data_IF_123896458233
#
_entry.id   IF_123896458233
#
_cell.length_a   1.000
_cell.length_b   1.000
_cell.length_c   1.000
_cell.angle_alpha   90.00
_cell.angle_beta   90.00
_cell.angle_gamma   90.00
#
_symmetry.space_group_name_H-M   'P 1'
#
loop_
_entity.id
_entity.type
_entity.pdbx_description
1 polymer ?
#
# COMPACT_ATOMS: atom_id res chain seq x y z
N UNK A 1 -12.67 -0.65 6.98
CA UNK A 1 -12.11 0.36 6.87
C UNK A 1 -11.02 0.72 8.32
N UNK A 2 -9.75 1.56 8.30
CA UNK A 2 -8.95 1.69 9.02
C UNK A 2 -8.74 3.30 9.11
N UNK A 3 -8.54 3.53 10.04
CA UNK A 3 -8.07 5.59 10.07
C UNK A 3 -6.64 5.26 10.80
N UNK A 4 -5.83 5.44 9.83
CA UNK A 4 -4.32 5.93 9.69
C UNK A 4 -4.48 7.19 9.81
N UNK A 5 -5.03 7.93 10.33
CA UNK A 5 -4.95 9.78 10.22
C UNK A 5 -5.09 9.88 11.76
N UNK A 6 -6.00 9.83 12.79
CA UNK A 6 -6.58 9.84 13.69
C UNK A 6 -6.11 9.48 15.00
N UNK A 7 -6.42 7.81 15.06
CA UNK A 7 -6.05 7.53 16.60
C UNK A 7 -4.77 6.46 16.73
N UNK A 8 -4.16 7.17 17.72
CA UNK A 8 -3.25 6.34 18.16
C UNK A 8 -2.34 6.07 17.09
N UNK A 9 -1.87 7.26 16.30
CA UNK A 9 -0.97 6.71 14.90
C UNK A 9 0.19 8.15 15.92
N UNK A 10 1.57 6.84 16.00
CA UNK A 10 3.08 7.34 16.46
C UNK A 10 3.23 8.67 15.06
N UNK A 11 4.12 9.17 15.73
CA UNK A 11 4.77 10.58 14.90
C UNK A 11 4.95 10.61 13.55
N UNK A 12 4.23 11.67 12.92
CA UNK A 12 4.43 11.66 11.47
C UNK A 12 5.34 12.59 10.53
N UNK A 13 5.24 12.76 9.51
CA UNK A 13 6.19 13.41 8.63
C UNK A 13 5.65 14.49 8.32
N UNK A 14 5.96 15.59 8.55
CA UNK A 14 4.97 16.72 8.56
C UNK A 14 6.40 17.97 7.87
N UNK A 15 7.13 17.22 7.00
CA UNK A 15 8.22 18.02 6.01
C UNK A 15 9.30 18.52 7.02
N UNK A 16 9.15 19.31 8.22
CA UNK A 16 10.33 19.61 8.68
C UNK A 16 10.97 19.10 9.81
N UNK A 17 10.18 17.82 10.01
CA UNK A 17 10.71 16.81 11.19
C UNK A 17 11.42 15.02 10.32
N UNK A 18 11.23 15.58 8.99
CA UNK A 18 11.39 14.25 7.94
C UNK A 18 13.02 13.77 7.91
N UNK A 19 13.97 14.26 8.58
CA UNK A 19 14.81 13.58 8.94
C UNK A 19 15.05 12.87 10.35
N UNK A 20 14.63 13.34 10.95
CA UNK A 20 14.07 12.46 12.76
C UNK A 20 13.03 11.48 12.22
N UNK A 21 11.82 11.21 11.63
CA UNK A 21 10.86 10.27 11.01
C UNK A 21 11.74 8.82 10.36
N UNK A 22 12.52 9.81 9.61
CA UNK A 22 13.34 9.11 8.78
C UNK A 22 14.62 7.68 9.72
N UNK A 23 15.18 8.49 10.89
CA UNK A 23 15.76 7.63 11.68
C UNK A 23 15.37 7.01 12.52
N UNK A 24 13.64 6.94 12.48
CA UNK A 24 13.15 6.26 13.30
C UNK A 24 12.24 5.28 12.40
N UNK A 25 12.14 5.31 11.28
CA UNK A 25 10.66 4.80 10.41
C UNK A 25 10.95 2.90 10.72
N UNK A 26 12.35 2.41 11.00
CA UNK A 26 12.35 0.87 11.52
C UNK A 26 12.09 0.36 12.78
N UNK A 27 11.65 1.61 13.28
CA UNK A 27 11.32 0.93 15.04
C UNK A 27 10.19 0.38 15.57
N UNK A 28 10.55 -0.22 16.12
CA UNK A 28 9.43 -1.46 16.41
C UNK A 28 8.57 -1.51 16.93
N UNK A 29 8.59 -0.57 17.79
CA UNK A 29 7.08 0.36 18.46
C UNK A 29 6.33 1.50 17.55
N UNK A 30 6.96 1.64 16.45
CA UNK A 30 6.13 2.88 15.27
C UNK A 30 4.93 2.22 15.37
N UNK A 31 3.74 2.96 15.21
CA UNK A 31 2.31 2.50 14.96
C UNK A 31 1.56 3.32 14.07
N UNK A 32 1.17 3.20 12.84
CA UNK A 32 0.51 4.01 12.18
C UNK A 32 -1.09 4.10 12.42
N UNK A 33 -1.55 2.93 12.98
CA UNK A 33 -2.93 2.73 13.69
C UNK A 33 -3.22 2.76 14.88
N UNK A 34 -1.87 2.74 16.10
CA UNK A 34 -2.46 1.96 16.85
C UNK A 34 -2.56 0.70 17.33
N UNK A 35 -2.38 0.66 18.62
CA UNK A 35 -2.14 -0.72 19.57
C UNK A 35 -3.96 -1.41 18.90
N UNK A 36 -4.98 -0.47 19.62
CA UNK A 36 -6.21 -1.04 19.39
C UNK A 36 -6.90 -1.19 18.41
N UNK A 37 -6.66 -0.44 17.40
CA UNK A 37 -6.96 -0.82 16.14
C UNK A 37 -5.63 -2.05 15.31
N UNK A 38 -4.55 -2.11 15.82
CA UNK A 38 -3.81 -3.01 15.32
C UNK A 38 -4.68 -4.35 15.90
N UNK A 39 -4.62 -4.53 17.28
CA UNK A 39 -5.68 -5.81 17.37
C UNK A 39 -7.21 -6.14 17.10
N UNK A 40 -7.93 -5.02 16.94
CA UNK A 40 -8.87 -4.93 15.70
C UNK A 40 -9.03 -5.78 14.75
N UNK A 41 -8.09 -4.90 13.79
CA UNK A 41 -7.95 -5.45 12.27
C UNK A 41 -7.07 -7.22 12.61
N UNK A 42 -6.42 -7.15 13.75
CA UNK A 42 -5.91 -8.97 13.81
C UNK A 42 -7.37 -9.61 13.94
N UNK A 43 -8.48 -9.29 14.60
CA UNK A 43 -9.28 -9.57 15.37
C UNK A 43 -10.43 -10.01 13.79
N UNK A 44 -10.85 -9.11 13.13
CA UNK A 44 -11.48 -9.06 11.91
C UNK A 44 -11.19 -9.85 11.15
N UNK A 45 -9.86 -9.73 10.47
CA UNK A 45 -9.06 -10.57 9.40
C UNK A 45 -9.26 -12.11 10.05
N UNK A 46 -9.27 -12.54 11.27
CA UNK A 46 -9.30 -14.02 11.83
C UNK A 46 -10.46 -14.60 11.97
N UNK A 47 -11.95 -13.64 12.24
CA UNK A 47 -12.94 -14.02 12.04
C UNK A 47 -13.17 -14.00 10.75
N UNK A 48 -12.99 -13.29 9.80
CA UNK A 48 -13.50 -13.04 8.10
C UNK A 48 -12.96 -14.85 7.58
N UNK A 49 -11.55 -15.26 7.72
CA UNK A 49 -11.27 -16.34 7.66
C UNK A 49 -11.42 -17.26 8.36
N UNK A 50 -12.37 -17.91 9.95
CA UNK A 50 -13.05 -18.32 10.52
C UNK A 50 -14.66 -18.60 9.60
N UNK A 51 -15.54 -17.51 9.22
CA UNK A 51 -16.76 -17.88 8.53
C UNK A 51 -16.41 -17.90 7.22
N UNK A 52 -15.48 -18.15 6.58
CA UNK A 52 -15.21 -18.63 5.30
C UNK A 52 -15.15 -17.31 3.71
N UNK A 53 -15.04 -15.91 4.29
CA UNK A 53 -14.99 -14.90 3.73
C UNK A 53 -14.30 -15.01 2.28
N UNK A 54 -14.74 -15.06 1.16
CA UNK A 54 -13.94 -15.34 -0.24
C UNK A 54 -12.47 -14.25 0.04
N UNK A 55 -13.42 -12.74 0.09
CA UNK A 55 -12.22 -11.59 -0.11
C UNK A 55 -12.50 -10.74 1.30
N UNK A 56 -11.61 -10.31 1.58
CA UNK A 56 -11.10 -9.39 2.61
C UNK A 56 -10.43 -7.85 2.36
N UNK A 57 -11.38 -7.04 2.02
CA UNK A 57 -11.10 -5.26 1.46
C UNK A 57 -10.78 -4.07 2.86
N UNK A 58 -9.32 -4.22 2.45
CA UNK A 58 -8.83 -3.10 3.84
C UNK A 58 -8.67 -1.47 2.98
N UNK A 59 -9.99 -1.09 3.49
CA UNK A 59 -10.08 0.23 2.92
C UNK A 59 -9.42 1.17 4.10
N UNK A 60 -8.26 1.89 3.33
CA UNK A 60 -7.46 2.82 4.48
C UNK A 60 -6.86 4.51 3.99
N UNK A 61 -6.25 5.05 4.19
CA UNK A 61 -6.21 6.61 3.47
C UNK A 61 -4.87 6.74 3.23
N UNK A 62 -3.49 6.24 3.03
CA UNK A 62 -2.20 5.94 2.61
C UNK A 62 -1.44 4.82 1.85
N UNK A 63 -0.58 4.59 1.11
CA UNK A 63 -0.40 3.73 0.50
C UNK A 63 0.84 2.86 0.94
N UNK A 64 0.21 1.63 0.85
CA UNK A 64 0.85 0.54 2.01
C UNK A 64 1.85 0.02 1.87
N UNK A 65 2.37 -0.32 0.34
CA UNK A 65 3.23 -0.70 -0.15
C UNK A 65 4.29 0.44 -0.07
N UNK A 66 5.68 -0.31 0.17
CA UNK A 66 6.20 0.29 0.08
C UNK A 66 7.29 0.49 -1.08
N UNK A 67 7.42 1.92 -1.43
CA UNK A 67 7.59 2.10 -2.68
C UNK A 67 9.19 3.18 -2.57
N UNK A 68 9.91 2.70 -3.40
CA UNK A 68 11.50 3.20 -3.67
C UNK A 68 11.14 4.31 -4.39
N UNK A 69 10.60 5.81 -4.27
CA UNK A 69 10.68 6.83 -5.09
C UNK A 69 12.11 7.32 -5.65
N UNK A 70 12.95 6.88 -5.96
CA UNK A 70 13.86 6.89 -7.09
C UNK A 70 15.02 7.33 -5.58
N UNK A 71 14.94 6.55 -4.81
CA UNK A 71 16.16 7.03 -3.52
C UNK A 71 15.11 7.39 -2.53
N UNK A 72 14.25 7.37 -2.32
CA UNK A 72 13.40 8.21 -1.61
C UNK A 72 11.64 7.43 -1.25
N UNK A 73 11.52 8.01 0.05
CA UNK A 73 10.20 7.43 0.33
C UNK A 73 9.65 8.52 1.04
N UNK A 74 8.16 7.75 1.10
CA UNK A 74 6.88 8.63 1.57
C UNK A 74 6.81 8.30 2.99
N UNK A 75 7.49 9.05 3.92
CA UNK A 75 8.00 8.88 5.57
C UNK A 75 6.18 9.43 5.86
N UNK A 76 5.40 10.00 5.14
CA UNK A 76 4.05 10.24 5.72
C UNK A 76 2.89 9.10 5.40
N UNK A 77 3.39 8.14 4.88
CA UNK A 77 3.00 6.64 4.05
C UNK A 77 3.31 5.47 4.98
N UNK A 78 3.00 4.33 4.63
CA UNK A 78 3.31 3.13 5.80
C UNK A 78 4.81 2.95 5.39
N UNK A 79 5.93 3.35 4.85
CA UNK A 79 7.17 3.78 4.69
C UNK A 79 7.87 4.45 5.83
N UNK A 80 7.06 5.51 6.37
CA UNK A 80 7.23 5.76 7.76
C UNK A 80 7.16 4.66 8.90
N UNK A 81 6.73 3.50 8.57
CA UNK A 81 5.73 2.99 9.51
C UNK A 81 6.40 1.10 9.40
N UNK A 82 7.58 0.88 9.00
CA UNK A 82 7.95 -0.51 8.21
C UNK A 82 7.48 -1.20 9.72
N UNK A 83 7.74 -1.56 10.77
CA UNK A 83 7.84 -2.41 11.69
C UNK A 83 6.24 -2.77 11.64
N UNK A 84 5.24 -1.80 11.94
CA UNK A 84 3.75 -1.61 11.63
C UNK A 84 2.57 -2.97 10.52
N UNK A 85 3.51 -1.66 9.40
CA UNK A 85 3.20 -2.70 8.12
C UNK A 85 3.86 -4.13 7.95
N UNK A 86 5.32 -4.65 8.58
CA UNK A 86 5.53 -5.97 8.58
C UNK A 86 4.41 -6.32 9.66
N UNK A 87 4.11 -6.30 10.49
CA UNK A 87 3.11 -6.85 11.47
C UNK A 87 1.39 -7.44 10.69
N UNK A 88 1.42 -6.56 9.96
CA UNK A 88 0.17 -6.82 8.88
C UNK A 88 0.49 -8.05 8.24
N UNK A 89 1.54 -7.53 7.41
CA UNK A 89 2.15 -8.65 6.84
C UNK A 89 2.29 -9.87 6.87
N UNK A 90 2.68 -10.29 8.36
CA UNK A 90 3.58 -11.30 9.00
C UNK A 90 2.22 -12.27 9.82
N UNK A 91 0.65 -11.56 10.09
CA UNK A 91 -0.18 -12.10 10.22
C UNK A 91 -0.82 -12.51 9.08
N UNK A 92 -1.32 -11.45 8.14
CA UNK A 92 -1.69 -12.35 6.36
C UNK A 92 -0.70 -13.62 6.06
N UNK A 93 0.37 -13.32 6.14
CA UNK A 93 1.40 -14.92 5.93
C UNK A 93 1.09 -15.53 7.00
N UNK A 94 1.50 -15.56 7.92
CA UNK A 94 1.66 -16.67 9.46
C UNK A 94 0.02 -17.50 9.58
N UNK A 95 -0.62 -16.60 9.35
CA UNK A 95 -2.26 -17.04 9.75
C UNK A 95 -2.70 -17.97 8.15
N UNK A 96 -2.07 -17.93 7.18
CA UNK A 96 -2.74 -17.76 5.60
C UNK A 96 -4.13 -17.22 5.51
N UNK A 97 -3.65 -16.44 5.84
CA UNK A 97 -4.71 -15.24 5.28
C UNK A 97 -4.70 -14.93 3.86
N UNK A 98 -5.35 -15.28 2.89
CA UNK A 98 -5.40 -14.38 1.53
C UNK A 98 -6.33 -13.83 0.78
N UNK A 99 -6.49 -13.65 -0.47
CA UNK A 99 -7.56 -12.75 -1.06
C UNK A 99 -7.76 -11.47 -0.19
N UNK A 100 -6.46 -10.73 0.33
CA UNK A 100 -6.37 -9.67 0.90
C UNK A 100 -5.70 -8.54 -0.02
N UNK A 101 -7.19 -7.67 -0.27
CA UNK A 101 -7.12 -6.15 -0.79
C UNK A 101 -6.86 -5.34 -0.21
N UNK A 102 -5.71 -4.05 -0.23
CA UNK A 102 -6.04 -3.42 0.78
C UNK A 102 -6.40 -2.16 -0.76
N UNK A 103 -7.20 -1.09 -0.17
CA UNK A 103 -7.51 0.26 -1.13
C UNK A 103 -6.66 1.20 -0.35
N UNK A 104 -5.92 1.69 -1.03
CA UNK A 104 -5.33 3.34 -0.70
C UNK A 104 -5.66 4.81 -1.84
N UNK A 105 -5.04 5.67 -1.11
CA UNK A 105 -4.92 6.98 -2.17
C UNK A 105 -3.81 7.86 -1.68
N UNK A 106 -4.64 8.99 -1.56
CA UNK A 106 -3.25 10.32 -0.97
C UNK A 106 -2.13 10.84 -1.42
N UNK A 107 -1.86 9.44 -2.14
CA UNK A 107 -0.26 10.33 -2.95
C UNK A 107 -0.74 11.07 -4.19
N UNK A 108 -1.63 11.10 -4.71
CA UNK A 108 -2.26 11.41 -5.94
C UNK A 108 -1.61 11.19 -6.95
N UNK A 109 -1.87 9.39 -7.23
CA UNK A 109 -0.84 8.92 -8.62
C UNK A 109 -1.10 7.59 -8.43
N UNK A 110 -1.52 6.67 -9.65
CA UNK A 110 -2.27 5.48 -9.34
C UNK A 110 -0.92 4.55 -9.06
N UNK A 111 -1.02 3.18 -8.33
CA UNK A 111 -0.54 2.26 -7.84
C UNK A 111 -0.96 0.76 -8.16
N UNK A 112 -0.35 -0.04 -8.66
CA UNK A 112 -0.94 -1.31 -8.04
C UNK A 112 0.14 -2.51 -7.81
N UNK A 113 0.32 -2.96 -6.48
CA UNK A 113 1.36 -3.72 -5.97
C UNK A 113 0.95 -4.92 -5.54
N UNK A 114 1.36 -5.81 -6.19
CA UNK A 114 1.55 -7.38 -4.72
C UNK A 114 1.90 -6.98 -3.56
N UNK A 115 1.28 -7.71 -2.72
CA UNK A 115 1.57 -7.77 -1.23
C UNK A 115 2.63 -8.54 -0.88
N UNK A 116 3.89 -8.83 -1.05
CA UNK A 116 4.49 -9.75 -0.62
C UNK A 116 5.82 -9.72 0.55
N UNK A 117 5.97 -10.74 1.00
CA UNK A 117 6.53 -10.22 2.61
C UNK A 117 7.62 -9.37 2.63
N UNK A 118 7.76 -8.56 3.13
CA UNK A 118 9.35 -7.73 3.17
C UNK A 118 10.44 -8.51 3.10
N UNK A 119 11.35 -7.70 1.73
CA UNK A 119 12.85 -8.89 1.40
C UNK A 119 12.40 -10.29 1.01
N UNK A 120 11.45 -10.86 0.31
CA UNK A 120 11.41 -11.95 0.16
C UNK A 120 11.14 -12.15 -1.27
N UNK A 121 12.65 -12.27 -1.64
CA UNK A 121 13.26 -12.94 -3.12
C UNK A 121 13.61 -14.12 -3.80
N UNK A 122 12.84 -15.14 -2.96
CA UNK A 122 13.03 -16.51 -3.28
C UNK A 122 11.56 -17.00 -3.70
N UNK A 123 10.26 -16.57 -2.73
CA UNK A 123 9.47 -17.23 -3.26
C UNK A 123 8.51 -16.18 -3.59
N UNK A 124 8.38 -14.99 -3.23
CA UNK A 124 7.73 -14.10 -4.26
C UNK A 124 8.30 -13.93 -5.71
N UNK A 125 7.85 -14.12 -6.81
CA UNK A 125 8.28 -13.89 -8.01
C UNK A 125 7.33 -12.43 -8.59
N UNK A 126 7.56 -11.31 -9.19
CA UNK A 126 6.84 -10.38 -9.24
C UNK A 126 6.66 -10.22 -11.05
N UNK A 127 6.79 -11.32 -11.72
CA UNK A 127 6.72 -11.52 -13.40
C UNK A 127 5.17 -12.45 -12.97
N UNK A 128 5.05 -13.28 -11.75
CA UNK A 128 3.77 -13.93 -11.99
C UNK A 128 3.01 -13.36 -11.05
N UNK A 129 3.37 -12.92 -10.02
CA UNK A 129 2.64 -12.92 -8.75
C UNK A 129 2.83 -13.92 -7.58
N UNK A 130 3.25 -15.27 -8.38
CA UNK A 130 3.26 -16.31 -7.35
C UNK A 130 4.27 -16.05 -6.22
N UNK A 131 3.49 -16.17 -4.79
CA UNK A 131 3.67 -15.86 -3.26
C UNK A 131 3.65 -14.75 -3.08
N UNK A 132 2.71 -14.37 -4.09
CA UNK A 132 1.60 -12.73 -3.40
C UNK A 132 0.88 -12.92 -2.41
N UNK A 133 1.17 -12.22 -1.13
CA UNK A 133 -0.32 -12.25 0.15
C UNK A 133 -1.26 -11.39 -0.51
N UNK A 134 -1.42 -10.95 -0.90
CA UNK A 134 -2.27 -9.99 -1.87
C UNK A 134 -2.28 -8.93 -2.62
N UNK A 135 -3.00 -8.04 -3.01
CA UNK A 135 -3.12 -6.97 -3.71
C UNK A 135 -3.13 -5.72 -3.02
N UNK A 136 -2.86 -4.57 -3.77
CA UNK A 136 -2.79 -3.12 -3.34
C UNK A 136 -3.44 -2.32 -4.57
N UNK A 137 -4.13 -1.69 -4.26
CA UNK A 137 -5.36 -0.83 -5.57
C UNK A 137 -4.96 0.80 -4.59
N UNK A 138 -4.04 1.60 -5.14
CA UNK A 138 -4.04 2.76 -4.58
C UNK A 138 -4.32 3.77 -5.53
N UNK A 139 -5.81 4.58 -5.30
CA UNK A 139 -6.18 5.76 -6.57
C UNK A 139 -5.77 6.96 -6.57
N UNK A 140 -5.54 7.08 -7.82
CA UNK A 140 -5.51 8.79 -8.26
C UNK A 140 -6.14 9.40 -7.16
N UNK A 141 -5.89 10.98 -7.62
CA UNK A 141 -6.98 12.31 -6.68
C UNK A 141 -8.03 11.91 -7.90
N UNK A 142 -9.34 12.77 -7.40
CA UNK A 142 -10.05 13.08 -8.39
C UNK A 142 -10.05 14.11 -9.02
N UNK A 143 -9.28 15.23 -8.48
CA UNK A 143 -8.68 16.65 -9.09
C UNK A 143 -7.50 17.15 -8.76
N UNK A 144 -7.08 16.61 -7.19
CA UNK A 144 -5.74 17.13 -7.10
C UNK A 144 -4.50 17.03 -7.64
N UNK A 145 -3.66 17.78 -7.83
CA UNK A 145 -2.20 17.49 -8.92
C UNK A 145 -1.70 16.18 -8.53
N UNK A 146 -0.98 15.40 -8.86
CA UNK A 146 0.03 14.57 -8.56
C UNK A 146 1.58 14.83 -8.39
N UNK A 147 2.48 15.00 -7.61
CA UNK A 147 3.59 15.26 -7.38
C UNK A 147 4.39 14.32 -8.45
N UNK A 148 4.03 13.51 -9.13
CA UNK A 148 5.03 12.94 -10.37
C UNK A 148 4.40 13.44 -11.32
N UNK A 149 3.37 14.01 -11.82
CA UNK A 149 2.89 13.95 -13.34
C UNK A 149 2.32 15.58 -13.42
N UNK A 150 2.55 16.52 -12.57
CA UNK A 150 2.39 17.85 -12.21
C UNK A 150 3.30 18.19 -13.09
N UNK A 151 2.86 19.52 -14.45
CA UNK A 151 3.94 20.17 -15.00
C UNK A 151 4.95 19.30 -16.00
N UNK A 152 4.72 18.15 -16.14
CA UNK A 152 5.68 16.95 -17.28
C UNK A 152 4.21 16.48 -17.91
N UNK A 153 4.74 16.28 -19.95
CA UNK A 153 3.51 15.49 -20.23
C UNK A 153 3.64 13.94 -19.83
N UNK A 154 2.81 13.54 -20.59
CA UNK A 154 1.93 12.07 -19.62
C UNK A 154 3.26 11.50 -20.48
N UNK A 155 3.91 11.24 -21.67
CA UNK A 155 5.18 10.48 -22.13
C UNK A 155 6.24 10.57 -21.60
N UNK A 156 6.40 11.69 -20.44
CA UNK A 156 7.46 11.70 -19.71
C UNK A 156 6.69 10.86 -18.71
N UNK A 157 5.79 11.39 -17.92
CA UNK A 157 4.61 10.79 -16.97
C UNK A 157 5.14 9.28 -17.04
N UNK A 158 4.87 8.79 -17.60
CA UNK A 158 5.00 6.80 -18.45
C UNK A 158 6.30 6.57 -18.47
N UNK A 159 7.60 6.99 -18.38
CA UNK A 159 8.54 6.69 -18.57
C UNK A 159 9.08 6.44 -16.76
N UNK A 160 9.17 7.80 -16.19
CA UNK A 160 9.28 7.87 -15.02
C UNK A 160 8.07 7.15 -14.55
N UNK A 161 7.32 6.21 -14.77
CA UNK A 161 6.51 5.33 -13.91
C UNK A 161 6.92 4.14 -14.72
N UNK A 162 7.50 3.78 -15.36
CA UNK A 162 8.01 2.53 -15.95
C UNK A 162 9.78 2.09 -14.81
N UNK A 163 9.82 3.83 -14.93
CA UNK A 163 11.41 3.43 -13.90
C UNK A 163 10.82 2.94 -12.43
N UNK A 164 10.20 3.43 -11.65
CA UNK A 164 9.41 2.98 -10.59
C UNK A 164 8.91 1.67 -10.37
N UNK A 165 8.22 1.19 -11.25
CA UNK A 165 7.79 -0.58 -11.64
C UNK A 165 9.49 -0.76 -11.50
N UNK A 166 10.20 -0.78 -12.28
CA UNK A 166 11.56 -1.42 -12.41
C UNK A 166 12.66 -1.42 -11.39
N UNK A 167 12.34 -0.42 -10.34
CA UNK A 167 12.35 -0.31 -9.27
C UNK A 167 12.56 -1.01 -8.16
N UNK A 168 11.09 -1.39 -8.42
CA UNK A 168 10.28 -1.76 -6.94
C UNK A 168 9.38 -3.15 -7.39
N UNK A 169 10.22 -4.45 -7.10
CA UNK A 169 9.69 -5.70 -7.37
C UNK A 169 8.20 -6.08 -7.15
N UNK A 170 7.76 -5.34 -6.16
CA UNK A 170 6.47 -5.29 -5.74
C UNK A 170 5.23 -4.69 -6.62
N UNK A 171 5.71 -3.78 -7.07
CA UNK A 171 4.98 -2.55 -7.96
C UNK A 171 4.68 -3.02 -9.48
N UNK A 172 3.43 -3.20 -10.03
CA UNK A 172 2.94 -3.91 -11.03
C UNK A 172 2.59 -3.18 -12.02
N UNK A 173 2.08 -1.64 -11.55
CA UNK A 173 2.13 -0.75 -12.37
C UNK A 173 1.65 1.09 -11.65
N UNK A 174 2.19 1.65 -12.47
CA UNK A 174 1.84 2.74 -11.90
C UNK A 174 1.56 3.87 -13.27
N UNK A 175 0.66 4.78 -12.86
CA UNK A 175 0.39 5.83 -13.62
C UNK A 175 0.25 7.55 -13.09
N UNK A 176 1.13 8.22 -13.21
CA UNK A 176 0.64 9.49 -12.41
C UNK A 176 -0.13 10.89 -12.94
N UNK A 177 -0.27 10.69 -14.54
CA UNK A 177 -1.07 12.12 -15.48
C UNK A 177 -2.10 11.93 -15.20
N UNK A 178 -2.76 11.51 -14.77
CA UNK A 178 -4.81 11.17 -15.23
C UNK A 178 -5.34 11.49 -13.75
N UNK A 179 -6.28 11.93 -13.69
CA UNK A 179 -6.95 12.33 -12.55
C UNK A 179 -8.23 11.00 -12.48
N UNK A 180 -9.06 11.24 -11.88
CA UNK A 180 -10.28 10.08 -11.81
C UNK A 180 -10.75 9.53 -10.36
N UNK A 181 -10.84 8.17 -10.76
CA UNK A 181 -11.30 7.11 -9.62
C UNK A 181 -11.23 5.69 -10.59
N UNK A 182 -11.02 4.81 -9.84
CA UNK A 182 -11.48 3.27 -9.85
C UNK A 182 -12.98 2.73 -9.68
N UNK A 183 -13.04 1.83 -10.33
CA UNK A 183 -14.03 0.60 -9.64
C UNK A 183 -14.14 -0.47 -9.50
N UNK A 184 -14.07 -1.45 -8.65
CA UNK A 184 -14.06 -2.77 -8.30
C UNK A 184 -15.03 -3.55 -8.00
N UNK A 185 -15.18 -4.28 -9.39
CA UNK A 185 -16.35 -5.62 -9.73
C UNK A 185 -15.53 -7.02 -8.83
N UNK A 186 -16.22 -7.28 -8.14
CA UNK A 186 -16.14 -8.65 -7.10
C UNK A 186 -16.94 -9.54 -7.39
N UNK A 187 -16.43 -10.83 -7.75
CA UNK A 187 -17.00 -11.90 -7.81
C UNK A 187 -16.18 -12.94 -6.75
N UNK A 188 -17.01 -14.18 -6.81
CA UNK A 188 -16.29 -15.28 -6.15
C UNK A 188 -14.97 -15.61 -6.71
N UNK A 189 -14.83 -15.38 -7.90
CA UNK A 189 -13.47 -16.36 -8.15
C UNK A 189 -12.75 -14.94 -8.82
N UNK A 190 -13.04 -13.54 -8.67
CA UNK A 190 -11.89 -12.74 -9.74
C UNK A 190 -12.91 -11.64 -9.44
N UNK A 191 -11.53 -10.63 -8.70
CA UNK A 191 -11.42 -9.13 -8.22
C UNK A 191 -10.90 -8.39 -9.15
N UNK A 192 -11.50 -7.38 -9.90
CA UNK A 192 -10.81 -6.41 -10.91
C UNK A 192 -11.30 -5.12 -10.74
N UNK A 193 -10.28 -4.40 -10.74
CA UNK A 193 -9.87 -2.96 -10.70
C UNK A 193 -9.66 -2.30 -12.34
N UNK A 194 -10.83 -1.19 -12.19
CA UNK A 194 -10.55 -0.47 -13.27
C UNK A 194 -11.01 1.06 -13.19
N UNK A 195 -9.53 1.85 -13.82
CA UNK A 195 -9.66 3.07 -13.73
C UNK A 195 -10.60 3.73 -14.98
N UNK A 196 -11.43 4.88 -14.03
CA UNK A 196 -12.49 5.50 -14.94
C UNK A 196 -11.60 7.17 -15.07
#
# INVERSE_FOLDING_TARGET
>A
MLDTRNYDRDLTDVYYNTKFVDSIHKGENRSIMGLKQEKWLEQQLLHSKSRGAVWRIIGQQVVFTQLNLLGTYNLDSWDGYTANRKRVLDLLYKRKIDNTVILSGDSHANWVSDLAYPNDTITYNSTTGQGAIGVEFAGTAVSSPSPLGEGISPVVADTVSKQLVASNPDLQWSESSWRGFFTLSITPNNLTAKQV
#
